data_IF_680087844170
#
_entry.id   IF_680087844170
#
_cell.length_a   1.000
_cell.length_b   1.000
_cell.length_c   1.000
_cell.angle_alpha   90.00
_cell.angle_beta   90.00
_cell.angle_gamma   90.00
#
_symmetry.space_group_name_H-M   'P 1'
#
loop_
_entity.id
_entity.type
_entity.pdbx_description
1 polymer ?
#
# COMPACT_ATOMS: atom_id res chain seq x y z
N UNK A 1 -18.12 3.81 8.18
CA UNK A 1 -17.53 2.69 7.20
C UNK A 1 -17.99 2.62 5.67
N UNK A 2 -17.16 2.70 4.61
CA UNK A 2 -17.11 2.75 3.07
C UNK A 2 -17.46 2.22 2.53
N UNK A 3 -18.45 1.69 1.70
CA UNK A 3 -18.61 0.00 1.26
C UNK A 3 -18.00 0.07 0.07
N UNK A 4 -17.15 0.55 -0.91
CA UNK A 4 -16.70 1.01 -1.62
C UNK A 4 -17.70 -0.62 -2.89
N UNK A 5 -18.73 -0.34 -3.38
CA UNK A 5 -19.43 -0.92 -4.04
C UNK A 5 -19.13 -1.49 -5.10
N UNK A 6 -18.25 -0.66 -5.70
CA UNK A 6 -17.26 -0.72 -7.20
C UNK A 6 -16.19 -1.59 -6.97
N UNK A 7 -15.66 -1.96 -6.13
CA UNK A 7 -14.53 -2.45 -5.70
C UNK A 7 -14.93 -3.93 -5.59
N UNK A 8 -16.21 -4.25 -4.61
CA UNK A 8 -16.96 -5.37 -5.16
C UNK A 8 -17.49 -5.88 -6.36
N UNK A 9 -17.94 -5.31 -7.06
CA UNK A 9 -18.45 -5.54 -7.83
C UNK A 9 -17.15 -5.47 -9.22
N UNK A 10 -16.39 -4.71 -8.80
CA UNK A 10 -14.99 -5.35 -10.21
C UNK A 10 -14.07 -6.35 -9.63
N UNK A 11 -13.97 -6.64 -8.66
CA UNK A 11 -12.94 -8.31 -7.82
C UNK A 11 -14.13 -8.67 -6.85
N UNK A 12 -15.11 -9.42 -7.01
CA UNK A 12 -16.08 -9.92 -6.03
C UNK A 12 -15.43 -10.92 -6.13
N UNK A 13 -14.28 -12.44 -6.50
CA UNK A 13 -13.50 -13.13 -5.76
C UNK A 13 -12.73 -12.78 -5.08
N UNK A 14 -12.01 -11.71 -5.21
CA UNK A 14 -11.11 -11.15 -4.03
C UNK A 14 -11.92 -10.89 -2.86
N UNK A 15 -13.11 -9.87 -2.84
CA UNK A 15 -13.74 -8.64 -1.97
C UNK A 15 -14.85 -9.82 -1.36
N UNK A 16 -14.91 -10.18 -0.35
CA UNK A 16 -16.35 -10.73 0.53
C UNK A 16 -17.80 -10.09 -0.05
N UNK A 17 -18.50 -10.16 -0.08
CA UNK A 17 -19.55 -9.41 -0.01
C UNK A 17 -19.90 -8.66 1.04
N UNK A 18 -19.98 -8.89 2.09
CA UNK A 18 -19.83 -8.33 3.59
C UNK A 18 -19.31 -8.04 4.04
N UNK A 19 -17.86 -7.53 2.95
CA UNK A 19 -16.75 -7.10 4.32
C UNK A 19 -16.66 -5.87 4.33
N UNK A 20 -16.64 -5.33 4.88
CA UNK A 20 -16.24 -3.62 5.50
C UNK A 20 -15.11 -3.02 5.17
N UNK A 21 -15.02 -2.14 5.25
CA UNK A 21 -13.50 -1.56 5.25
C UNK A 21 -13.47 -0.78 6.20
N UNK A 22 -12.35 -0.46 6.82
CA UNK A 22 -11.83 0.29 7.88
C UNK A 22 -11.16 1.50 7.48
N UNK A 23 -11.68 2.36 6.24
CA UNK A 23 -10.83 3.07 5.57
C UNK A 23 -11.44 4.23 4.58
N UNK A 24 -10.60 5.30 4.37
CA UNK A 24 -10.91 6.45 3.87
C UNK A 24 -11.78 6.06 2.30
N UNK A 25 -12.82 6.72 1.98
CA UNK A 25 -13.05 6.68 0.46
C UNK A 25 -12.16 6.94 -0.91
N UNK A 26 -11.15 8.08 -0.07
CA UNK A 26 -10.30 8.48 -0.89
C UNK A 26 -9.18 7.65 -1.51
N UNK A 27 -9.10 6.38 -0.94
CA UNK A 27 -8.50 5.30 -1.17
C UNK A 27 -8.44 4.15 -2.03
N UNK A 28 -10.12 4.59 -2.72
CA UNK A 28 -10.48 3.56 -3.91
C UNK A 28 -9.75 2.98 -4.36
N UNK A 29 -8.77 4.26 -5.47
CA UNK A 29 -7.77 4.04 -6.48
C UNK A 29 -6.76 3.15 -6.21
N UNK A 30 -6.48 3.11 -4.79
CA UNK A 30 -5.31 2.52 -4.26
C UNK A 30 -5.44 1.18 -4.46
N UNK A 31 -6.77 1.00 -3.67
CA UNK A 31 -7.27 -0.20 -3.39
C UNK A 31 -7.25 -1.14 -4.53
N UNK A 32 -8.35 -0.43 -5.79
CA UNK A 32 -8.37 -1.04 -7.38
C UNK A 32 -6.94 -0.96 -7.78
N UNK A 33 -5.75 -0.79 -7.63
CA UNK A 33 -4.61 -1.02 -8.01
C UNK A 33 -4.10 -2.35 -7.30
N UNK A 34 -4.61 -2.52 -5.98
CA UNK A 34 -3.68 -3.44 -4.80
C UNK A 34 -5.13 -4.74 -5.25
N UNK A 35 -6.10 -4.94 -5.67
CA UNK A 35 -6.61 -6.21 -6.15
C UNK A 35 -6.43 -6.12 -7.70
N UNK A 36 -6.35 -5.42 -8.04
CA UNK A 36 -5.67 -5.76 -9.64
C UNK A 36 -4.25 -6.82 -9.91
N UNK A 37 -3.37 -6.23 -8.94
CA UNK A 37 -1.97 -6.65 -8.44
C UNK A 37 -2.04 -8.08 -7.92
N UNK A 38 -2.98 -8.26 -7.06
CA UNK A 38 -3.19 -9.83 -6.65
C UNK A 38 -4.04 -10.59 -7.30
N UNK A 39 -5.17 -10.06 -8.28
CA UNK A 39 -5.84 -10.85 -9.14
C UNK A 39 -5.09 -11.73 -10.27
N UNK A 40 -4.02 -10.82 -10.76
CA UNK A 40 -2.96 -11.11 -11.45
C UNK A 40 -1.92 -12.01 -11.03
N UNK A 41 -1.00 -12.13 -9.88
CA UNK A 41 -0.60 -12.79 -8.98
C UNK A 41 -1.18 -14.24 -8.61
N UNK A 42 -2.59 -13.94 -8.37
CA UNK A 42 -3.20 -15.69 -7.74
C UNK A 42 -3.38 -16.43 -9.04
N UNK A 43 -2.81 -17.69 -8.60
CA UNK A 43 -3.16 -18.61 -9.73
C UNK A 43 -4.71 -18.72 -9.93
N UNK A 44 -5.09 -19.70 -11.00
CA UNK A 44 -6.52 -20.11 -11.58
C UNK A 44 -7.02 -20.70 -10.31
N UNK A 45 -8.13 -20.98 -10.00
CA UNK A 45 -8.72 -21.77 -8.58
C UNK A 45 -8.47 -21.54 -7.32
N UNK A 46 -7.24 -20.55 -7.00
CA UNK A 46 -6.81 -20.22 -5.76
C UNK A 46 -7.98 -19.08 -5.72
N UNK A 47 -8.12 -19.32 -3.81
CA UNK A 47 -9.03 -18.00 -3.70
C UNK A 47 -8.18 -17.02 -2.79
N UNK A 48 -8.26 -16.12 -2.09
CA UNK A 48 -7.63 -14.87 -1.05
C UNK A 48 -8.47 -14.85 -0.13
N UNK A 49 -8.03 -15.65 0.67
CA UNK A 49 -8.49 -14.93 1.93
C UNK A 49 -8.78 -13.47 2.99
N UNK A 50 -9.25 -12.76 2.22
CA UNK A 50 -9.03 -11.02 2.61
C UNK A 50 -9.90 -10.63 4.29
N UNK A 51 -8.76 -10.71 4.82
CA UNK A 51 -9.45 -10.53 6.35
C UNK A 51 -9.64 -9.25 6.89
N UNK A 52 -8.77 -8.04 6.68
CA UNK A 52 -9.37 -6.78 6.65
C UNK A 52 -8.64 -5.64 6.16
N UNK A 53 -9.13 -4.94 5.62
CA UNK A 53 -8.75 -3.09 5.43
C UNK A 53 -8.53 -2.06 5.86
N UNK A 54 -7.92 -1.48 6.70
CA UNK A 54 -8.02 -1.31 7.52
C UNK A 54 -6.98 -0.05 7.44
N UNK A 55 -6.91 1.45 8.10
CA UNK A 55 -6.21 2.26 8.44
C UNK A 55 -5.38 2.22 9.68
N UNK A 56 -4.03 2.34 9.59
CA UNK A 56 -3.16 2.84 10.63
C UNK A 56 -2.03 3.39 10.08
N UNK A 57 -1.62 4.09 11.38
CA UNK A 57 -0.68 5.25 11.05
C UNK A 57 -1.05 6.25 9.85
N UNK A 58 -1.56 6.59 9.44
CA UNK A 58 -2.50 7.02 8.11
C UNK A 58 -1.99 6.78 7.02
N UNK A 59 -1.58 5.45 7.12
CA UNK A 59 -1.86 4.18 5.23
C UNK A 59 -2.23 3.42 5.72
N UNK A 60 -2.89 2.76 4.24
CA UNK A 60 -3.49 1.84 4.13
C UNK A 60 -3.05 0.60 4.67
N UNK A 61 -3.51 -0.65 5.27
CA UNK A 61 -3.17 -1.81 5.69
C UNK A 61 -4.23 -2.74 4.86
N UNK A 62 -3.96 -4.08 4.40
CA UNK A 62 -4.44 -4.78 4.16
C UNK A 62 -3.72 -6.35 4.36
N UNK A 63 -4.50 -7.08 5.37
CA UNK A 63 -4.65 -8.43 5.95
C UNK A 63 -4.97 -9.28 4.81
N UNK A 64 -4.53 -9.89 4.27
CA UNK A 64 -4.94 -11.08 2.98
C UNK A 64 -3.53 -12.12 2.64
N UNK A 65 -3.72 -12.98 2.56
CA UNK A 65 -3.42 -14.69 2.52
C UNK A 65 -4.17 -15.54 1.33
N UNK A 66 -3.22 -16.18 0.59
CA UNK A 66 -3.91 -16.80 -0.45
C UNK A 66 -3.97 -18.02 0.16
N UNK A 67 -5.70 -18.72 0.11
CA UNK A 67 -6.55 -19.86 0.86
C UNK A 67 -5.73 -21.27 0.22
N UNK A 68 -4.92 -22.07 0.60
CA UNK A 68 -4.06 -22.98 0.49
C UNK A 68 -2.55 -22.88 -0.02
N UNK A 69 -1.45 -23.69 -0.16
CA UNK A 69 -0.23 -23.62 -0.28
C UNK A 69 -0.20 -22.94 -1.65
N UNK A 70 0.53 -22.06 -1.72
CA UNK A 70 1.06 -21.72 -3.35
C UNK A 70 2.54 -21.36 -3.25
N UNK A 71 3.00 -20.94 -4.78
CA UNK A 71 4.20 -20.81 -4.37
C UNK A 71 4.86 -20.13 -4.09
N UNK A 72 6.10 -19.42 -3.18
CA UNK A 72 7.04 -18.49 -2.46
C UNK A 72 6.77 -17.17 -3.71
N UNK A 73 6.90 -17.30 -5.11
CA UNK A 73 6.80 -16.31 -5.56
C UNK A 73 5.60 -15.52 -5.75
N UNK A 74 4.11 -16.19 -5.39
CA UNK A 74 3.16 -15.30 -5.60
C UNK A 74 3.20 -15.08 -3.79
N UNK A 75 3.70 -15.91 -2.99
CA UNK A 75 3.64 -14.79 -1.48
C UNK A 75 4.30 -13.76 -1.39
N UNK A 76 5.08 -13.47 -2.64
CA UNK A 76 6.45 -12.56 -2.70
C UNK A 76 5.54 -11.34 -3.59
N UNK A 77 4.83 -11.66 -4.25
CA UNK A 77 3.85 -11.20 -4.73
C UNK A 77 3.07 -10.03 -4.61
N UNK A 78 2.36 -11.15 -3.74
CA UNK A 78 1.26 -10.44 -2.45
C UNK A 78 1.86 -9.92 -1.51
N UNK A 79 3.37 -9.97 -0.91
CA UNK A 79 3.50 -9.05 0.19
C UNK A 79 3.96 -7.48 -0.33
N UNK A 80 4.43 -7.95 -1.83
CA UNK A 80 4.74 -6.37 -2.66
C UNK A 80 3.62 -5.73 -3.32
N UNK A 81 2.34 -6.34 -3.30
CA UNK A 81 0.67 -5.94 -3.59
C UNK A 81 0.83 -5.00 -2.13
N UNK A 82 0.59 -5.68 -1.20
CA UNK A 82 0.36 -5.23 0.46
C UNK A 82 1.28 -4.04 0.50
N UNK A 83 2.84 -4.15 0.12
CA UNK A 83 3.52 -2.47 1.02
C UNK A 83 3.16 -1.76 -0.44
N UNK A 84 3.01 -1.90 -1.94
CA UNK A 84 2.91 -0.90 -2.60
C UNK A 84 1.43 -0.11 -2.57
N UNK A 85 0.08 -0.69 -2.08
CA UNK A 85 -0.51 -0.32 -1.13
C UNK A 85 -0.72 0.49 0.04
N UNK A 86 0.33 0.24 0.88
CA UNK A 86 0.91 1.04 2.10
C UNK A 86 2.00 2.36 1.43
N UNK A 87 2.57 1.88 0.63
CA UNK A 87 3.37 3.53 0.09
C UNK A 87 2.65 4.20 -0.48
N UNK A 88 1.17 3.84 -1.93
CA UNK A 88 1.02 4.53 -2.12
C UNK A 88 -0.33 5.23 -1.49
N UNK A 89 -0.30 4.94 -0.37
CA UNK A 89 -2.15 5.53 0.22
C UNK A 89 -1.16 6.70 0.86
N UNK A 90 -0.01 6.82 1.25
CA UNK A 90 0.47 8.04 1.67
C UNK A 90 0.67 9.02 0.69
N UNK A 91 0.44 8.78 -0.48
CA UNK A 91 0.10 9.75 -1.38
C UNK A 91 -1.20 10.45 -2.02
N UNK A 92 -2.04 10.02 -1.56
CA UNK A 92 -3.50 10.41 -1.72
C UNK A 92 -4.53 10.73 -0.45
N UNK A 93 -5.60 11.95 -0.45
CA UNK A 93 -6.18 11.93 0.51
C UNK A 93 -7.02 11.07 0.39
N UNK A 94 -7.03 10.53 1.94
CA UNK A 94 -7.98 9.61 2.31
C UNK A 94 -9.71 9.68 2.17
N UNK A 95 -9.47 11.49 2.42
CA UNK A 95 -11.37 11.43 1.86
C UNK A 95 -11.58 11.61 0.72
N UNK A 96 -10.84 12.35 -0.30
CA UNK A 96 -11.17 12.42 -1.94
C UNK A 96 -10.43 12.10 -2.64
N UNK A 97 -8.97 11.16 -2.51
CA UNK A 97 -8.26 10.79 -3.03
C UNK A 97 -7.53 11.84 -4.61
N UNK A 98 -7.14 12.73 -3.85
CA UNK A 98 -6.58 14.07 -4.70
C UNK A 98 -5.05 13.70 -4.27
N UNK A 99 -4.52 14.15 -4.71
CA UNK A 99 -2.77 14.15 -4.18
C UNK A 99 -2.62 14.85 -3.25
N UNK A 100 -2.18 14.20 -2.19
CA UNK A 100 -1.75 14.29 -0.49
C UNK A 100 -0.60 13.99 -0.10
N UNK A 101 -0.23 14.65 0.98
CA UNK A 101 0.90 14.34 2.04
C UNK A 101 0.68 13.63 2.82
N UNK A 102 1.10 12.84 3.40
CA UNK A 102 1.03 12.99 5.47
C UNK A 102 0.89 14.10 6.38
N UNK A 103 0.25 14.18 6.96
CA UNK A 103 0.09 15.17 7.94
C UNK A 103 0.06 14.41 9.44
N UNK A 104 0.66 15.38 10.56
CA UNK A 104 0.24 15.18 12.09
C UNK A 104 -0.64 16.35 12.45
N UNK A 105 -1.81 15.72 13.32
CA UNK A 105 -2.10 16.77 14.05
C UNK A 105 -2.72 16.66 15.06
N UNK A 106 -3.20 15.00 15.52
CA UNK A 106 -3.84 14.44 16.95
C UNK A 106 -3.71 12.86 16.69
N UNK A 107 -3.66 12.50 15.37
CA UNK A 107 -2.69 11.39 14.31
C UNK A 107 -2.56 11.47 13.48
N UNK A 108 -1.89 10.92 13.13
CA UNK A 108 -1.18 10.65 11.70
C UNK A 108 -2.47 10.65 10.38
N UNK A 109 -2.63 10.94 9.45
CA UNK A 109 -3.31 10.84 8.01
C UNK A 109 -3.02 11.37 7.30
N UNK A 110 -3.61 11.28 5.70
CA UNK A 110 -3.52 11.89 4.78
C UNK A 110 -4.32 13.11 3.83
N UNK A 111 -3.77 13.72 3.53
CA UNK A 111 -4.87 14.65 3.24
C UNK A 111 -3.96 16.11 2.46
N UNK A 112 -4.76 16.36 1.25
CA UNK A 112 -4.48 17.65 -0.14
C UNK A 112 -4.66 18.65 1.06
N UNK A 113 -4.82 19.29 0.55
CA UNK A 113 -4.68 21.35 1.34
C UNK A 113 -6.11 21.50 1.56
N UNK A 114 -6.82 20.77 0.82
CA UNK A 114 -8.56 21.29 1.03
C UNK A 114 -8.77 20.69 2.53
N UNK A 115 -8.26 19.08 2.75
CA UNK A 115 -8.57 18.44 3.73
C UNK A 115 -7.52 18.69 5.06
N UNK A 116 -6.28 19.31 4.77
CA UNK A 116 -5.28 19.32 5.48
C UNK A 116 -5.67 20.36 6.88
N UNK A 117 -6.93 20.54 7.36
CA UNK A 117 -7.59 21.50 8.42
C UNK A 117 -6.12 22.42 8.69
N UNK A 118 -5.52 22.81 8.10
CA UNK A 118 -4.50 23.83 8.51
C UNK A 118 -2.95 23.22 9.14
N UNK A 119 -3.33 21.77 9.06
CA UNK A 119 -1.59 20.84 9.21
C UNK A 119 -1.05 20.97 8.19
N UNK A 120 0.37 21.57 8.53
CA UNK A 120 1.54 21.24 7.27
C UNK A 120 1.52 19.74 7.40
N UNK A 121 2.02 19.43 5.98
CA UNK A 121 2.78 18.11 5.28
C UNK A 121 4.00 18.12 5.97
N UNK A 122 3.88 16.83 6.50
CA UNK A 122 5.29 16.04 7.09
C UNK A 122 5.86 15.52 5.56
N UNK A 123 7.29 15.56 5.98
CA UNK A 123 8.41 14.94 5.10
C UNK A 123 7.67 13.59 4.51
N UNK A 124 8.23 13.30 2.97
CA UNK A 124 8.06 12.24 2.71
C UNK A 124 8.48 10.71 3.64
N UNK A 125 7.71 9.47 3.80
CA UNK A 125 8.24 8.57 4.05
C UNK A 125 9.34 8.16 2.82
N UNK A 126 10.51 8.05 2.94
CA UNK A 126 11.55 7.14 1.86
C UNK A 126 11.31 5.66 2.10
N UNK A 127 10.35 4.87 3.36
CA UNK A 127 10.23 3.81 3.87
C UNK A 127 10.80 2.58 2.35
N UNK A 128 12.04 1.80 2.99
CA UNK A 128 12.32 0.61 2.50
C UNK A 128 11.61 -0.64 2.79
N UNK A 129 11.34 -1.90 2.37
CA UNK A 129 10.81 -3.00 2.90
C UNK A 129 12.05 -3.88 2.58
N UNK A 130 12.51 -5.25 3.25
CA UNK A 130 13.19 -6.24 3.13
C UNK A 130 11.99 -7.52 3.10
N UNK A 131 11.94 -7.70 1.28
CA UNK A 131 10.90 -9.13 1.12
C UNK A 131 12.25 -10.30 0.69
N UNK A 132 12.09 -11.85 1.34
CA UNK A 132 12.82 -12.99 0.96
C UNK A 132 14.50 -12.27 0.73
N UNK A 133 15.25 -11.72 2.03
CA UNK A 133 16.20 -10.99 1.70
C UNK A 133 17.07 -9.85 1.00
N UNK A 134 15.57 -9.26 -0.03
CA UNK A 134 16.23 -8.34 -0.99
C UNK A 134 15.70 -6.97 -0.02
N UNK A 135 16.29 -6.25 -0.42
CA UNK A 135 15.51 -4.67 -0.04
C UNK A 135 15.34 -4.07 -1.12
N UNK A 136 14.01 -3.21 -1.05
CA UNK A 136 13.41 -2.85 -2.15
C UNK A 136 13.16 -1.32 -1.74
N UNK A 137 13.04 -0.49 -2.37
CA UNK A 137 12.73 1.02 -2.50
C UNK A 137 10.90 1.02 -3.17
N UNK A 138 10.04 2.15 -2.78
CA UNK A 138 9.18 2.45 -3.33
C UNK A 138 9.58 3.74 -4.77
N UNK A 139 9.60 3.62 -5.82
CA UNK A 139 9.54 4.38 -6.98
C UNK A 139 8.11 5.40 -7.55
N UNK A 140 8.55 6.37 -6.67
CA UNK A 140 6.93 6.67 -7.06
C UNK A 140 6.90 7.52 -8.48
N UNK A 141 8.17 7.29 -9.24
CA UNK A 141 8.08 7.45 -10.70
C UNK A 141 7.16 6.35 -11.18
N UNK A 142 7.76 5.47 -10.86
CA UNK A 142 7.28 4.16 -11.83
C UNK A 142 6.23 3.28 -10.97
N UNK A 143 6.07 4.12 -9.90
CA UNK A 143 4.53 2.93 -9.18
C UNK A 143 4.41 2.16 -8.52
N UNK A 144 6.08 1.57 -8.42
CA UNK A 144 6.90 -0.10 -8.26
C UNK A 144 7.73 0.29 -7.35
N UNK A 145 8.25 -1.09 -7.00
CA UNK A 145 8.91 -1.56 -6.15
C UNK A 145 10.69 -1.59 -6.67
N UNK A 146 11.70 -0.66 -6.55
CA UNK A 146 12.77 -1.07 -7.00
C UNK A 146 14.06 -1.42 -6.05
N UNK A 147 14.42 -2.57 -6.58
CA UNK A 147 15.53 -3.40 -5.80
C UNK A 147 16.41 -1.90 -5.49
N UNK A 148 16.58 -2.01 -4.10
CA UNK A 148 18.33 -1.07 -4.01
C UNK A 148 19.26 -1.89 -3.74
N UNK A 149 20.02 -1.49 -4.89
CA UNK A 149 21.41 -2.23 -4.72
C UNK A 149 21.91 -1.39 -3.50
N UNK A 150 22.96 -2.04 -2.81
CA UNK A 150 23.98 -1.12 -1.61
C UNK A 150 24.76 -0.86 -2.16
N UNK A 151 24.53 0.99 -1.88
CA UNK A 151 25.74 1.57 -1.83
C UNK A 151 26.95 1.39 -1.71
N UNK A 152 27.91 0.84 -2.71
CA UNK A 152 29.80 0.80 -2.28
C UNK A 152 29.63 1.63 -1.09
N UNK A 153 30.05 1.63 0.10
CA UNK A 153 30.59 2.10 1.36
C UNK A 153 31.29 3.57 1.53
N UNK A 154 31.22 4.74 0.99
CA UNK A 154 31.60 5.62 0.76
C UNK A 154 32.95 5.44 1.36
N UNK A 155 34.35 5.53 0.48
CA UNK A 155 35.48 5.55 1.70
C UNK A 155 35.71 6.49 2.80
N UNK A 156 35.62 5.96 3.70
CA UNK A 156 35.97 6.80 4.98
C UNK A 156 37.73 7.82 4.59
N UNK A 157 37.44 8.70 4.53
CA UNK A 157 38.81 9.55 4.26
C UNK A 157 39.71 9.57 5.32
N UNK A 158 41.09 8.79 4.77
CA UNK A 158 42.31 9.13 5.15
C UNK A 158 42.27 10.19 6.10
N UNK A 159 42.40 10.56 6.91
CA UNK A 159 43.25 11.28 7.84
C UNK A 159 44.59 11.52 7.48
N UNK A 160 44.55 12.86 7.15
CA UNK A 160 45.99 13.03 6.57
C UNK A 160 47.10 14.12 8.09
#
# INVERSE_FOLDING_TARGET
MTDFSNLKTKYPDLIPIRMDFECGPGWEKVLDKYFGEVAVALPSGTRLRLERVYEKYGSLRVDAMPEGPVANLVHLALDKAEFLADSRSYRYCETCGEPASLRDKHWLYVACEAHANGAPPLPPDEGGIKLDGVAYEYDEGLDDLVVVTPRAKRPTGAKR
#
